data_IF_304027695331
#
_entry.id   IF_304027695331
#
_cell.length_a   1.000
_cell.length_b   1.000
_cell.length_c   1.000
_cell.angle_alpha   90.00
_cell.angle_beta   90.00
_cell.angle_gamma   90.00
#
_symmetry.space_group_name_H-M   'P 1'
#
loop_
_entity.id
_entity.type
_entity.pdbx_description
1 polymer ?
#
# COMPACT_ATOMS: atom_id res chain seq x y z
N UNK A 1 1.20 -20.35 -0.99
CA UNK A 1 0.66 -19.38 -0.65
C UNK A 1 1.27 -19.06 0.73
N UNK A 2 2.23 -17.88 0.48
CA UNK A 2 2.91 -17.52 2.39
C UNK A 2 1.42 -16.76 2.55
N UNK A 3 0.82 -17.63 3.56
CA UNK A 3 0.09 -16.71 4.90
C UNK A 3 0.37 -15.50 5.49
N UNK A 4 0.22 -14.04 5.26
CA UNK A 4 0.29 -13.57 6.35
C UNK A 4 -0.94 -13.71 7.35
N UNK A 5 -0.08 -13.07 8.77
CA UNK A 5 -1.06 -13.16 9.72
C UNK A 5 -0.66 -11.32 10.22
N UNK A 6 -1.98 -11.00 10.05
CA UNK A 6 -2.43 -9.49 10.06
C UNK A 6 -2.99 -9.37 11.59
N UNK A 7 -2.37 -7.91 12.24
CA UNK A 7 -3.03 -7.09 13.34
C UNK A 7 -4.24 -7.03 13.22
N UNK A 8 -4.93 -7.20 11.82
CA UNK A 8 -6.18 -6.09 12.24
C UNK A 8 -7.44 -7.50 12.16
N UNK A 9 -8.27 -6.38 12.99
CA UNK A 9 -9.94 -7.01 13.35
C UNK A 9 -10.93 -7.08 11.89
N UNK A 10 -12.28 -7.63 12.23
CA UNK A 10 -13.15 -8.09 11.51
C UNK A 10 -13.50 -6.78 11.43
N UNK A 11 -13.36 -6.14 9.88
CA UNK A 11 -14.49 -4.84 9.82
C UNK A 11 -13.72 -3.46 9.73
N UNK A 12 -11.99 -4.02 9.70
CA UNK A 12 -11.19 -2.64 9.43
C UNK A 12 -11.04 -2.70 7.90
N UNK A 13 -10.98 -1.16 7.53
CA UNK A 13 -10.36 -1.00 6.59
C UNK A 13 -9.27 -0.82 6.23
N UNK A 14 -8.80 -1.66 5.22
CA UNK A 14 -7.07 -1.94 5.15
C UNK A 14 -6.54 -1.13 3.75
N UNK A 15 -5.59 -1.51 3.37
CA UNK A 15 -4.94 -0.48 1.82
C UNK A 15 -3.62 -1.58 2.04
N UNK A 16 -3.11 -1.65 0.45
CA UNK A 16 -2.14 -1.99 0.05
C UNK A 16 -1.43 -0.91 -0.36
N UNK A 17 0.07 -0.49 0.05
CA UNK A 17 1.35 0.02 -0.76
C UNK A 17 1.77 -0.52 -1.22
N UNK A 18 2.13 -0.69 -2.72
CA UNK A 18 3.01 -1.16 -3.71
C UNK A 18 2.73 -2.48 -4.08
N UNK A 19 1.33 -3.06 -4.04
CA UNK A 19 0.97 -4.11 -4.33
C UNK A 19 0.93 -4.75 -5.72
N UNK A 20 1.62 -3.81 -6.35
CA UNK A 20 1.65 -4.37 -8.23
C UNK A 20 0.39 -4.66 -8.65
N UNK A 21 1.42 -6.08 -9.50
CA UNK A 21 0.49 -6.79 -10.50
C UNK A 21 0.00 -8.05 -9.30
N UNK A 22 0.37 -8.04 -8.24
CA UNK A 22 -0.35 -9.57 -7.29
C UNK A 22 -0.34 -8.94 -5.74
N UNK A 23 -1.48 -8.08 -5.62
CA UNK A 23 -1.79 -7.16 -4.21
C UNK A 23 -2.53 -8.60 -3.59
N UNK A 24 -2.12 -8.41 -2.17
CA UNK A 24 -2.60 -9.63 -0.99
C UNK A 24 -4.20 -8.73 -0.30
N UNK A 25 -4.17 -7.54 -0.58
CA UNK A 25 -5.64 -7.07 -0.28
C UNK A 25 -5.96 -5.67 -0.53
N UNK A 26 -6.90 -5.40 -0.93
CA UNK A 26 -7.79 -4.34 -1.73
C UNK A 26 -8.14 -2.88 -0.42
N UNK A 27 -7.60 -1.88 -1.28
CA UNK A 27 -7.66 -1.22 -2.15
C UNK A 27 -5.97 -1.75 -2.70
N UNK A 28 -5.48 -1.29 -3.51
CA UNK A 28 -4.16 -2.01 -3.73
C UNK A 28 -3.54 0.01 -4.66
N UNK A 29 -2.56 0.22 -3.75
CA UNK A 29 -1.94 1.76 -4.46
C UNK A 29 -0.57 1.13 -4.84
N UNK A 30 -0.01 2.04 -6.45
CA UNK A 30 1.04 1.17 -7.29
C UNK A 30 1.58 2.53 -7.97
N UNK A 31 2.63 2.86 -8.28
CA UNK A 31 2.93 3.89 -9.07
C UNK A 31 2.63 3.51 -10.65
N UNK A 32 2.35 2.30 -10.75
CA UNK A 32 2.51 1.79 -12.23
C UNK A 32 0.65 1.62 -12.44
N UNK A 33 0.23 1.85 -14.15
CA UNK A 33 -0.84 1.87 -14.29
C UNK A 33 -0.95 0.39 -14.67
N UNK A 34 -1.53 -0.71 -13.82
CA UNK A 34 -1.65 -1.74 -13.92
C UNK A 34 -3.31 -2.72 -13.73
N UNK A 35 -3.85 -3.27 -14.50
CA UNK A 35 -5.01 -3.41 -14.16
C UNK A 35 -5.91 -4.18 -12.34
N UNK A 36 -4.60 -4.43 -11.41
CA UNK A 36 -4.67 -5.01 -9.89
C UNK A 36 -4.45 -3.51 -9.71
N UNK A 37 -4.04 -2.62 -9.66
CA UNK A 37 -3.92 -1.27 -9.35
C UNK A 37 -5.36 -0.39 -9.34
N UNK A 38 -5.76 -0.30 -8.10
CA UNK A 38 -7.16 0.18 -7.96
C UNK A 38 -6.72 2.12 -7.86
N UNK A 39 -5.27 2.24 -7.37
CA UNK A 39 -4.96 4.08 -7.24
C UNK A 39 -3.54 3.77 -7.49
N UNK A 40 -3.97 4.67 -8.85
CA UNK A 40 -2.08 4.66 -9.06
C UNK A 40 -1.60 6.31 -8.32
N UNK A 41 -0.81 6.38 -7.90
CA UNK A 41 0.49 7.41 -7.02
C UNK A 41 1.48 6.82 -6.68
N UNK A 42 2.28 8.03 -7.15
CA UNK A 42 3.20 7.91 -6.12
C UNK A 42 3.62 8.23 -4.72
N UNK A 43 4.42 6.96 -4.46
CA UNK A 43 4.24 6.79 -2.48
C UNK A 43 5.42 7.47 -2.11
N UNK A 44 6.27 8.26 -3.29
CA UNK A 44 7.23 9.65 -2.60
C UNK A 44 6.33 11.10 -2.58
N UNK A 45 4.68 11.09 -3.18
CA UNK A 45 4.48 12.21 -3.09
C UNK A 45 3.13 11.87 -2.12
N UNK A 46 2.71 13.31 -1.68
CA UNK A 46 1.43 12.91 -0.62
C UNK A 46 0.02 12.40 -1.74
N UNK A 47 -0.26 11.25 -0.68
CA UNK A 47 -1.54 10.52 -1.60
C UNK A 47 -2.49 10.89 -1.74
N UNK A 48 -3.25 10.26 -3.02
CA UNK A 48 -4.49 11.31 -3.08
C UNK A 48 -6.15 10.66 -2.31
N UNK A 49 -5.37 10.24 -0.77
CA UNK A 49 -6.25 9.41 0.13
C UNK A 49 -6.96 10.93 1.29
N UNK A 50 -7.72 10.52 1.55
CA UNK A 50 -8.11 11.12 2.76
C UNK A 50 -7.86 10.80 4.03
N UNK A 51 -6.88 12.17 4.80
CA UNK A 51 -6.56 11.82 5.89
C UNK A 51 -7.05 10.74 7.00
N UNK A 52 -6.37 9.98 7.33
CA UNK A 52 -7.67 8.76 8.70
C UNK A 52 -8.24 7.87 8.18
N UNK A 53 -8.58 7.57 6.94
CA UNK A 53 -9.61 7.20 6.38
C UNK A 53 -9.25 5.42 6.20
N UNK A 54 -8.38 5.28 6.42
CA UNK A 54 -7.68 3.29 6.74
C UNK A 54 -7.37 3.04 8.18
N UNK A 55 -7.75 1.77 8.75
CA UNK A 55 -7.29 2.07 9.91
C UNK A 55 -5.98 0.70 9.80
N UNK A 56 -5.69 -0.02 8.64
CA UNK A 56 -4.81 -0.43 8.53
C UNK A 56 -3.69 -0.16 7.24
N UNK A 57 -3.09 -0.26 7.08
CA UNK A 57 -1.48 0.05 5.66
C UNK A 57 -1.28 -1.54 5.75
N UNK A 58 -1.01 -2.64 4.89
CA UNK A 58 0.00 -3.33 4.43
C UNK A 58 1.20 -3.39 3.28
N UNK A 59 1.83 -3.50 3.19
CA UNK A 59 3.14 -3.35 2.32
C UNK A 59 4.05 -4.46 2.23
N UNK A 60 4.65 -4.69 1.02
CA UNK A 60 5.67 -6.14 1.03
C UNK A 60 6.43 -5.69 -0.09
N UNK A 61 8.34 -5.98 0.03
CA UNK A 61 9.16 -5.59 -0.86
C UNK A 61 8.74 -4.20 -1.63
N UNK A 62 8.51 -3.34 -0.87
CA UNK A 62 8.18 -1.66 -1.45
C UNK A 62 9.10 -1.24 -1.06
N UNK A 63 9.22 -1.05 0.46
CA UNK A 63 10.59 -0.01 0.44
C UNK A 63 11.57 0.63 0.39
N UNK A 64 12.23 -1.01 -0.38
CA UNK A 64 13.35 -1.11 -0.62
C UNK A 64 13.46 -0.25 -2.35
N UNK A 65 12.45 -0.01 -2.40
CA UNK A 65 12.10 1.22 -3.93
C UNK A 65 12.39 2.55 -3.33
N UNK A 66 11.98 2.66 -2.02
CA UNK A 66 11.83 4.29 -1.42
C UNK A 66 12.92 4.80 -1.30
N UNK A 67 12.82 6.08 -1.70
CA UNK A 67 14.15 6.87 -1.14
C UNK A 67 14.57 6.94 0.12
N UNK A 68 15.35 6.81 0.73
CA UNK A 68 16.06 6.87 2.35
C UNK A 68 15.63 8.59 2.41
N UNK A 69 14.90 9.83 3.17
CA UNK A 69 15.14 10.72 2.99
C UNK A 69 16.19 10.91 3.83
N UNK A 70 17.52 11.94 3.94
CA UNK A 70 18.68 12.55 4.25
C UNK A 70 18.36 12.33 5.74
N UNK A 71 18.84 11.45 6.60
CA UNK A 71 18.67 11.89 8.35
C UNK A 71 19.38 13.49 8.37
N UNK A 72 18.47 13.88 8.99
CA UNK A 72 18.76 15.41 9.23
C UNK A 72 19.54 15.86 10.57
#
# INVERSE_FOLDING_TARGET
MQGYSFPFKAGDKLIELGGGDFPVIRPNVDCRQLPTVDIVADLEEPLPLESESYDGVFSKFVLEHLRIPRVR
#
